data_IF_723766518603
#
_entry.id   IF_723766518603
#
_cell.length_a   1.000
_cell.length_b   1.000
_cell.length_c   1.000
_cell.angle_alpha   90.00
_cell.angle_beta   90.00
_cell.angle_gamma   90.00
#
_symmetry.space_group_name_H-M   'P 1'
#
loop_
_entity.id
_entity.type
_entity.pdbx_description
1 polymer ?
#
# COMPACT_ATOMS: atom_id res chain seq x y z
N UNK A 1 1.14 29.09 -21.56
CA UNK A 1 -0.19 28.49 -22.52
C UNK A 1 -0.82 28.07 -20.93
N UNK A 2 -1.48 28.27 -20.56
CA UNK A 2 -2.05 27.83 -19.10
C UNK A 2 -3.40 26.67 -19.55
N UNK A 3 -2.62 25.57 -19.51
CA UNK A 3 -3.65 24.49 -20.25
C UNK A 3 -4.73 24.09 -19.00
N UNK A 4 -5.45 24.85 -18.70
CA UNK A 4 -7.45 24.37 -17.82
C UNK A 4 -7.53 23.44 -18.24
N UNK A 5 -7.54 21.98 -17.88
CA UNK A 5 -8.69 21.06 -18.19
C UNK A 5 -9.53 21.06 -17.58
N UNK A 6 -10.83 21.07 -18.02
CA UNK A 6 -11.95 21.38 -17.31
C UNK A 6 -13.04 20.02 -16.87
N UNK A 7 -12.32 18.42 -17.27
CA UNK A 7 -12.70 17.74 -16.87
C UNK A 7 -12.54 17.23 -15.62
N UNK A 8 -13.17 16.54 -15.04
CA UNK A 8 -13.56 15.74 -13.64
C UNK A 8 -11.87 14.54 -13.57
N UNK A 9 -12.17 13.96 -14.69
CA UNK A 9 -10.89 12.43 -14.79
C UNK A 9 -9.79 12.88 -15.13
N UNK A 10 -9.40 14.39 -15.31
CA UNK A 10 -8.27 14.67 -16.44
C UNK A 10 -7.29 15.07 -15.49
N UNK A 11 -6.36 14.70 -15.42
CA UNK A 11 -4.85 15.04 -14.52
C UNK A 11 -4.72 16.52 -14.84
N UNK A 12 -4.23 17.37 -13.81
CA UNK A 12 -4.31 18.72 -13.97
C UNK A 12 -3.00 18.87 -13.36
N UNK A 13 -2.60 19.79 -14.98
CA UNK A 13 -0.77 20.06 -14.85
C UNK A 13 -1.14 21.45 -13.82
N UNK A 14 -2.41 22.11 -13.62
CA UNK A 14 -1.64 23.26 -12.72
C UNK A 14 -3.22 22.95 -11.82
N UNK A 15 -3.38 23.00 -10.47
CA UNK A 15 -4.48 22.76 -9.60
C UNK A 15 -4.35 24.16 -8.51
N UNK A 16 -6.10 24.45 -8.19
CA UNK A 16 -5.92 25.74 -7.19
C UNK A 16 -6.55 25.55 -5.87
N UNK A 17 -5.98 24.97 -4.97
CA UNK A 17 -6.72 24.89 -3.64
C UNK A 17 -7.15 26.29 -2.87
N UNK A 18 -8.59 26.41 -3.23
CA UNK A 18 -9.40 27.73 -2.61
C UNK A 18 -9.14 27.75 -1.13
N UNK A 19 -9.38 26.61 -0.14
CA UNK A 19 -9.07 26.58 1.60
C UNK A 19 -7.68 27.10 1.46
N UNK A 20 -6.55 27.17 0.85
CA UNK A 20 -5.62 26.97 1.23
C UNK A 20 -4.35 28.05 0.57
N UNK A 21 -5.03 28.69 -0.55
CA UNK A 21 -4.85 29.55 -1.37
C UNK A 21 -3.34 29.61 -1.94
N UNK A 22 -3.08 27.99 -2.24
CA UNK A 22 -2.29 27.59 -2.94
C UNK A 22 -2.52 27.06 -3.97
N UNK A 23 -1.00 27.18 -5.33
CA UNK A 23 -1.21 26.75 -6.65
C UNK A 23 -0.19 25.57 -6.40
N UNK A 24 -0.78 24.63 -6.85
CA UNK A 24 0.28 23.09 -7.20
C UNK A 24 0.72 23.15 -8.69
N UNK A 25 1.62 22.96 -9.01
CA UNK A 25 2.21 22.89 -10.90
C UNK A 25 2.35 21.50 -10.50
N UNK A 26 2.20 20.35 -11.01
CA UNK A 26 2.54 19.08 -11.76
C UNK A 26 3.05 18.73 -13.22
N UNK A 27 4.18 19.26 -13.39
CA UNK A 27 4.64 19.41 -14.35
C UNK A 27 5.05 17.83 -15.24
N UNK A 28 5.30 16.78 -15.02
CA UNK A 28 5.52 15.77 -15.21
C UNK A 28 4.01 15.26 -14.90
N UNK A 29 3.05 15.44 -14.82
CA UNK A 29 2.17 14.41 -14.36
C UNK A 29 1.44 13.64 -15.59
N UNK A 30 1.94 13.93 -16.66
CA UNK A 30 1.78 12.93 -18.05
C UNK A 30 2.40 12.45 -18.65
N UNK A 31 3.46 11.90 -17.69
CA UNK A 31 4.65 11.26 -17.75
C UNK A 31 4.91 9.84 -17.62
N UNK A 32 4.90 9.03 -18.31
CA UNK A 32 5.21 7.29 -17.94
C UNK A 32 6.24 7.31 -17.32
N UNK A 33 6.04 5.75 -16.73
CA UNK A 33 7.18 5.79 -15.85
C UNK A 33 8.46 5.37 -16.69
N UNK A 34 8.32 4.93 -17.39
CA UNK A 34 9.56 4.79 -18.37
C UNK A 34 10.04 6.46 -19.28
N UNK A 35 9.39 7.02 -19.00
CA UNK A 35 10.15 8.58 -19.63
C UNK A 35 10.70 8.94 -18.47
N UNK A 36 9.61 8.47 -17.01
CA UNK A 36 10.66 9.11 -15.91
C UNK A 36 11.72 8.73 -15.23
N UNK A 37 12.35 7.20 -15.87
CA UNK A 37 13.42 6.86 -15.43
C UNK A 37 14.38 7.17 -16.50
N UNK A 38 13.76 7.05 -18.10
CA UNK A 38 14.70 7.75 -19.26
C UNK A 38 15.31 9.18 -18.52
N UNK A 39 14.45 10.33 -18.24
CA UNK A 39 15.22 11.47 -17.38
C UNK A 39 15.65 11.07 -16.45
N UNK A 40 15.92 10.32 -15.17
CA UNK A 40 16.46 10.29 -14.06
C UNK A 40 18.09 9.52 -14.78
N UNK A 41 17.84 8.84 -15.65
CA UNK A 41 19.27 8.06 -16.19
C UNK A 41 19.92 8.81 -17.23
N UNK A 42 19.68 9.93 -18.32
CA UNK A 42 20.07 10.88 -19.01
C UNK A 42 20.66 12.10 -17.95
N UNK A 43 19.87 12.32 -16.87
CA UNK A 43 20.14 13.51 -16.86
C UNK A 43 20.87 13.34 -15.25
N UNK A 44 21.37 12.48 -14.67
CA UNK A 44 22.14 11.45 -14.04
C UNK A 44 21.70 12.04 -12.70
N UNK A 45 20.38 12.41 -12.11
CA UNK A 45 19.45 12.28 -11.29
C UNK A 45 19.86 11.07 -10.07
N UNK A 46 19.95 11.11 -9.13
CA UNK A 46 20.93 10.71 -7.99
C UNK A 46 19.37 9.98 -7.40
N UNK A 47 19.31 8.26 -7.07
CA UNK A 47 17.65 7.97 -7.02
C UNK A 47 18.54 6.32 -5.87
N UNK A 48 17.08 5.83 -4.89
CA UNK A 48 17.45 5.00 -4.39
C UNK A 48 17.94 3.72 -4.52
N UNK A 49 19.31 3.25 -4.56
CA UNK A 49 19.46 1.85 -4.96
C UNK A 49 18.71 0.72 -4.97
N UNK A 50 17.44 0.52 -4.13
CA UNK A 50 17.01 -0.25 -3.80
C UNK A 50 16.14 -0.93 -4.96
N UNK A 51 15.96 0.28 -6.01
CA UNK A 51 15.44 0.08 -7.94
C UNK A 51 16.34 -0.55 -8.31
N UNK A 52 17.64 -0.62 -7.87
CA UNK A 52 18.56 -1.57 -8.78
C UNK A 52 18.07 -3.17 -8.37
N UNK A 53 17.86 -3.40 -7.06
CA UNK A 53 17.41 -4.80 -6.85
C UNK A 53 15.96 -5.22 -7.46
N UNK A 54 15.57 -4.62 -8.16
CA UNK A 54 14.21 -4.84 -9.27
C UNK A 54 12.77 -4.15 -8.65
N UNK A 55 12.99 -3.44 -7.28
CA UNK A 55 11.73 -3.27 -6.76
C UNK A 55 10.86 -1.95 -8.27
N UNK A 56 10.32 -1.91 -8.66
CA UNK A 56 9.23 -0.94 -8.90
C UNK A 56 8.67 0.37 -8.58
N UNK A 57 8.47 0.15 -7.42
CA UNK A 57 8.18 1.13 -6.25
C UNK A 57 8.62 1.10 -4.84
N UNK A 58 8.57 2.22 -4.35
CA UNK A 58 8.98 2.05 -2.67
C UNK A 58 8.28 3.11 -1.72
N UNK A 59 7.66 2.14 -0.77
CA UNK A 59 6.71 2.77 0.56
C UNK A 59 7.28 2.14 1.90
N UNK A 60 5.70 2.04 2.38
CA UNK A 60 5.87 1.03 3.32
C UNK A 60 6.32 -0.07 3.02
N UNK A 61 6.92 -0.98 3.96
CA UNK A 61 6.85 -2.68 3.94
C UNK A 61 5.81 -3.18 3.77
N UNK A 62 5.39 -3.61 3.55
CA UNK A 62 4.23 -4.31 4.26
C UNK A 62 2.72 -3.75 3.86
N UNK A 63 2.95 -2.54 2.99
CA UNK A 63 2.21 -1.96 2.80
C UNK A 63 0.50 -2.60 2.17
N UNK A 64 -0.76 -2.52 2.66
CA UNK A 64 -1.78 -2.89 1.97
C UNK A 64 -2.38 -2.69 1.00
N UNK A 65 -2.09 -1.55 0.54
CA UNK A 65 -2.34 -0.74 -0.82
C UNK A 65 -1.25 -1.66 -1.91
N UNK A 66 0.08 -2.22 -1.50
CA UNK A 66 0.51 -2.94 -2.19
C UNK A 66 0.01 -4.51 -2.35
N UNK A 67 0.04 -4.90 -4.02
CA UNK A 67 -0.27 -6.32 -4.43
C UNK A 67 0.43 -7.24 -3.61
N UNK A 68 -0.17 -8.64 -3.42
CA UNK A 68 0.32 -9.70 -2.29
C UNK A 68 2.05 -9.71 -2.93
N UNK A 69 1.96 -10.07 -3.92
CA UNK A 69 3.70 -9.92 -4.69
C UNK A 69 4.56 -8.80 -4.29
N UNK A 70 4.18 -7.77 -4.34
CA UNK A 70 4.78 -6.94 -3.95
C UNK A 70 5.54 -7.08 -2.50
N UNK A 71 4.25 -7.20 -1.74
CA UNK A 71 4.91 -7.60 0.12
C UNK A 71 5.57 -8.59 0.20
N UNK A 72 4.96 -9.72 -0.37
CA UNK A 72 6.16 -10.81 -0.35
C UNK A 72 8.00 -10.60 -0.55
N UNK A 73 7.92 -9.72 -1.67
CA UNK A 73 9.13 -9.28 -1.76
C UNK A 73 10.13 -8.21 -1.13
N UNK A 74 9.04 -7.57 -0.89
CA UNK A 74 9.48 -7.11 0.41
C UNK A 74 9.64 -7.80 1.70
N UNK A 75 8.77 -8.73 2.45
CA UNK A 75 9.20 -9.46 3.48
C UNK A 75 10.32 -10.29 3.78
N UNK A 76 10.78 -10.97 2.18
CA UNK A 76 11.51 -11.61 1.62
C UNK A 76 13.20 -10.75 1.84
N UNK A 77 13.15 -9.74 1.87
CA UNK A 77 14.14 -8.88 1.53
C UNK A 77 14.76 -7.94 3.23
N UNK A 78 13.36 -7.69 3.98
CA UNK A 78 13.26 -7.25 5.65
C UNK A 78 12.34 -8.39 6.51
N UNK A 79 12.91 -9.61 6.76
CA UNK A 79 12.25 -10.43 7.32
C UNK A 79 11.85 -10.07 8.68
N UNK A 80 12.39 -9.36 9.24
CA UNK A 80 12.11 -9.50 10.32
C UNK A 80 10.71 -8.52 11.06
N UNK A 81 10.14 -7.17 9.36
CA UNK A 81 9.10 -6.28 9.65
C UNK A 81 8.55 -7.23 9.30
N UNK A 82 8.45 -8.87 8.68
CA UNK A 82 7.22 -9.25 9.33
C UNK A 82 7.38 -10.18 10.67
N UNK A 83 8.38 -10.35 11.62
CA UNK A 83 8.15 -10.81 12.68
C UNK A 83 7.32 -9.50 13.61
N UNK A 84 7.97 -8.30 13.22
CA UNK A 84 7.38 -7.07 13.97
C UNK A 84 5.46 -6.65 13.86
N UNK A 85 5.15 -7.26 12.51
CA UNK A 85 3.81 -7.09 11.80
C UNK A 85 3.25 -8.35 12.94
N UNK A 86 3.39 -9.47 13.02
CA UNK A 86 3.06 -10.65 13.57
C UNK A 86 2.92 -10.40 15.11
N UNK A 87 3.95 -10.13 15.89
CA UNK A 87 3.81 -9.31 17.26
C UNK A 87 3.09 -8.00 17.48
N UNK A 88 2.73 -7.17 16.51
CA UNK A 88 1.90 -6.16 16.56
C UNK A 88 0.24 -6.40 16.63
N UNK A 89 0.27 -7.79 15.87
CA UNK A 89 -1.22 -8.21 16.08
C UNK A 89 -1.23 -8.98 16.99
N UNK A 90 -0.14 -9.58 17.74
CA UNK A 90 -0.44 -10.37 18.15
C UNK A 90 -0.86 -9.41 19.90
N UNK A 91 -0.06 -8.62 19.92
CA UNK A 91 -0.70 -7.52 21.03
C UNK A 91 -1.83 -6.69 20.50
N UNK A 92 -1.81 -6.70 19.64
CA UNK A 92 -3.22 -5.72 19.29
C UNK A 92 -4.47 -6.93 19.89
N UNK A 93 -4.32 -8.16 19.18
CA UNK A 93 -5.46 -8.87 19.71
C UNK A 93 -5.76 -9.26 21.42
N UNK A 94 -4.63 -9.43 22.05
CA UNK A 94 -4.73 -9.44 23.48
C UNK A 94 -5.37 -7.73 23.85
N UNK A 95 -4.86 -6.73 24.06
CA UNK A 95 -6.50 -5.17 23.97
C UNK A 95 -6.90 -5.51 23.60
N UNK A 96 -7.84 -5.94 22.45
CA UNK A 96 -9.09 -6.12 22.01
C UNK A 96 -9.52 -7.67 23.36
N UNK A 97 -8.97 -8.27 23.86
CA UNK A 97 -9.44 -9.17 24.68
C UNK A 97 -10.12 -8.58 25.89
N UNK A 98 -8.65 -7.67 26.46
CA UNK A 98 -8.70 -6.77 27.35
C UNK A 98 -10.04 -5.74 27.70
N UNK A 99 -10.91 -5.64 26.27
CA UNK A 99 -11.52 -4.64 26.12
C UNK A 99 -12.96 -5.70 26.22
N UNK A 100 -13.02 -6.70 26.71
CA UNK A 100 -14.09 -7.74 26.40
C UNK A 100 -15.04 -7.83 24.93
N UNK A 101 -13.76 -7.55 23.86
CA UNK A 101 -13.95 -7.87 22.69
C UNK A 101 -13.85 -9.07 22.23
N UNK A 102 -14.14 -9.76 21.55
CA UNK A 102 -14.22 -11.06 21.26
C UNK A 102 -13.51 -11.77 20.07
N UNK A 103 -12.86 -12.65 19.78
CA UNK A 103 -12.54 -13.04 18.53
C UNK A 103 -13.44 -13.25 17.58
N UNK A 104 -14.72 -13.76 17.73
CA UNK A 104 -16.13 -13.91 16.78
C UNK A 104 -16.09 -13.12 15.85
N UNK A 105 -15.69 -11.57 15.76
CA UNK A 105 -15.95 -11.15 14.61
C UNK A 105 -14.70 -11.24 13.42
N UNK A 106 -13.87 -12.21 13.88
CA UNK A 106 -12.77 -12.81 12.69
C UNK A 106 -13.34 -14.20 12.26
N UNK A 107 -14.69 -14.79 12.65
CA UNK A 107 -15.19 -16.17 12.59
C UNK A 107 -14.47 -17.45 13.21
N UNK A 108 -13.72 -17.20 14.26
CA UNK A 108 -12.62 -18.22 14.86
C UNK A 108 -12.62 -17.87 16.23
N UNK A 109 -12.23 -18.75 17.05
CA UNK A 109 -11.64 -18.65 18.33
C UNK A 109 -10.23 -18.55 18.71
N UNK A 110 -9.77 -18.15 19.20
CA UNK A 110 -8.29 -17.95 19.66
C UNK A 110 -7.14 -17.60 18.57
N UNK A 111 -7.99 -16.61 18.07
CA UNK A 111 -6.72 -15.83 16.67
C UNK A 111 -5.43 -15.45 16.94
N UNK A 112 -4.39 -16.22 16.37
CA UNK A 112 -3.02 -15.62 16.70
C UNK A 112 -2.34 -14.30 16.10
N UNK A 113 -1.57 -13.72 16.16
CA UNK A 113 -1.08 -12.51 15.39
C UNK A 113 -0.61 -13.15 13.76
N UNK A 114 -0.18 -14.55 13.68
CA UNK A 114 0.07 -15.23 12.56
C UNK A 114 -1.51 -15.55 11.77
N UNK A 115 -2.51 -15.87 12.23
CA UNK A 115 -3.61 -16.16 11.44
C UNK A 115 -3.87 -14.57 10.97
N UNK A 116 -4.02 -13.20 11.72
CA UNK A 116 -4.09 -12.07 11.43
C UNK A 116 -3.13 -11.83 10.14
N UNK A 117 -2.33 -11.97 10.47
CA UNK A 117 -0.92 -11.73 9.34
C UNK A 117 -0.94 -12.88 8.16
N UNK A 118 -1.35 -13.90 7.92
CA UNK A 118 -1.85 -14.64 6.39
C UNK A 118 -3.31 -13.93 6.05
N UNK A 119 -4.11 -13.47 6.94
CA UNK A 119 -5.07 -12.43 6.15
C UNK A 119 -4.91 -11.54 5.74
N UNK A 120 -3.77 -10.61 6.59
CA UNK A 120 -3.38 -9.39 5.83
C UNK A 120 -2.16 -9.24 4.32
N UNK A 121 -1.89 -10.60 4.24
CA UNK A 121 -1.39 -10.87 3.06
C UNK A 121 -1.72 -11.32 1.87
N UNK A 122 -3.08 -11.65 2.65
CA UNK A 122 -4.33 -12.58 1.73
C UNK A 122 -3.77 -13.82 1.24
N UNK A 123 -3.33 -15.12 2.29
CA UNK A 123 -2.83 -16.00 2.13
C UNK A 123 -4.13 -16.88 2.19
N UNK A 124 -4.90 -16.55 3.37
CA UNK A 124 -5.79 -17.18 3.90
C UNK A 124 -7.24 -16.06 3.93
N UNK A 125 -8.40 -16.94 3.55
CA UNK A 125 -9.30 -16.35 3.76
C UNK A 125 -10.06 -16.61 5.06
N UNK A 126 -10.41 -15.93 5.96
CA UNK A 126 -11.26 -15.87 7.47
C UNK A 126 -12.38 -16.93 7.17
N UNK A 127 -12.77 -18.14 7.76
CA UNK A 127 -14.12 -18.67 7.62
C UNK A 127 -14.68 -17.34 8.41
N UNK A 128 -16.13 -17.26 7.41
CA UNK A 128 -16.99 -16.20 7.60
C UNK A 128 -16.78 -14.74 6.75
N UNK A 129 -15.94 -14.74 6.32
CA UNK A 129 -15.39 -13.19 5.34
C UNK A 129 -16.49 -13.25 4.14
N UNK A 130 -17.15 -12.53 3.90
CA UNK A 130 -18.09 -12.45 2.91
C UNK A 130 -16.34 -11.55 1.61
N UNK A 131 -16.43 -12.72 0.53
CA UNK A 131 -15.54 -11.60 -0.83
C UNK A 131 -16.60 -10.82 -0.82
N UNK A 132 -16.47 -9.65 -1.09
CA UNK A 132 -17.62 -8.75 -2.15
C UNK A 132 -16.65 -8.19 -3.30
N UNK A 133 -16.09 -9.40 -3.86
CA UNK A 133 -15.33 -8.90 -5.40
C UNK A 133 -15.24 -10.65 -5.91
N UNK A 134 -15.94 -11.55 -5.31
CA UNK A 134 -15.78 -13.24 -6.23
C UNK A 134 -17.15 -12.64 -7.40
N UNK A 135 -16.27 -12.75 -8.38
CA UNK A 135 -16.57 -12.39 -9.84
C UNK A 135 -18.12 -13.70 -10.30
N UNK A 136 -17.98 -14.71 -9.18
CA UNK A 136 -18.92 -15.56 -9.56
C UNK A 136 -20.11 -15.29 -8.82
N UNK A 137 -21.04 -14.54 -8.56
CA UNK A 137 -22.72 -14.52 -8.76
C UNK A 137 -22.95 -13.56 -9.72
#
# INVERSE_FOLDING_TARGET
MVLVNDNADSRRAIEHCYQRLKTTVNPIIDWTDEETWEFIHVERCAYCGVYDEGFTRLGCIGCPMAKQHGREIEFARWPKYKELYIRAFDKMLEERRKRGKTDGSWGAENITGIDVFNWWMEYDIIPGQIDLFDPEE
#
